data_IF_817949082441
#
_entry.id   IF_817949082441
#
_cell.length_a   1.000
_cell.length_b   1.000
_cell.length_c   1.000
_cell.angle_alpha   90.00
_cell.angle_beta   90.00
_cell.angle_gamma   90.00
#
_symmetry.space_group_name_H-M   'P 1'
#
loop_
_entity.id
_entity.type
_entity.pdbx_description
1 polymer ?
#
# COMPACT_ATOMS: atom_id res chain seq x y z
N UNK A 1 10.46 -26.81 0.96
CA UNK A 1 11.26 -25.77 1.69
C UNK A 1 10.72 -24.84 1.89
N UNK A 2 10.62 -24.41 3.56
CA UNK A 2 9.87 -23.66 3.97
C UNK A 2 11.29 -22.03 4.09
N UNK A 3 10.95 -21.01 3.92
CA UNK A 3 11.40 -20.01 4.05
C UNK A 3 11.15 -19.38 5.35
N UNK A 4 12.15 -19.55 5.97
CA UNK A 4 12.10 -19.11 7.51
C UNK A 4 11.89 -17.52 7.17
N UNK A 5 11.10 -16.38 7.56
CA UNK A 5 11.11 -14.77 7.48
C UNK A 5 11.08 -14.16 8.41
N UNK A 6 12.10 -14.40 9.27
CA UNK A 6 12.10 -13.68 10.15
C UNK A 6 10.98 -11.91 10.49
N UNK A 7 9.98 -12.35 9.99
CA UNK A 7 9.50 -10.62 9.73
C UNK A 7 9.61 -9.67 10.95
N UNK A 8 10.25 -9.06 10.63
CA UNK A 8 10.30 -7.73 11.53
C UNK A 8 9.32 -7.14 11.91
N UNK A 9 8.32 -7.47 13.38
CA UNK A 9 7.39 -7.09 13.61
C UNK A 9 6.92 -5.75 13.53
N UNK A 10 6.15 -4.76 13.14
CA UNK A 10 6.21 -3.23 13.36
C UNK A 10 5.99 -3.39 13.99
N UNK A 11 6.43 -2.63 15.42
CA UNK A 11 5.90 -2.34 16.87
C UNK A 11 5.85 -0.53 16.42
N UNK A 12 4.81 -0.67 18.00
CA UNK A 12 4.35 0.53 18.38
C UNK A 12 5.08 1.75 18.09
N UNK A 13 6.61 1.57 18.53
CA UNK A 13 7.49 3.09 18.33
C UNK A 13 8.10 3.40 17.32
N UNK A 14 8.04 2.09 16.25
CA UNK A 14 8.13 1.96 14.46
C UNK A 14 6.66 2.82 14.15
N UNK A 15 5.85 2.54 14.76
CA UNK A 15 4.06 3.29 14.31
C UNK A 15 4.38 4.28 14.77
N UNK A 16 4.42 5.07 15.64
CA UNK A 16 4.75 6.51 16.31
C UNK A 16 5.64 7.49 15.47
N UNK A 17 7.02 7.10 15.53
CA UNK A 17 7.68 7.60 14.38
C UNK A 17 7.06 7.80 12.59
N UNK A 18 6.47 6.96 12.26
CA UNK A 18 5.94 7.16 10.62
C UNK A 18 5.25 8.07 11.05
N UNK A 19 3.91 7.92 11.74
CA UNK A 19 2.86 8.90 11.92
C UNK A 19 3.52 10.57 12.28
N UNK A 20 4.42 10.35 12.91
CA UNK A 20 5.15 11.80 13.20
C UNK A 20 5.81 12.38 11.85
N UNK A 21 6.37 11.43 11.26
CA UNK A 21 7.02 12.12 9.77
C UNK A 21 5.55 12.10 9.03
N UNK A 22 4.72 11.65 8.53
CA UNK A 22 3.53 11.49 8.02
C UNK A 22 2.94 12.98 8.39
N UNK A 23 2.75 13.61 9.45
CA UNK A 23 2.22 14.56 10.19
C UNK A 23 3.12 15.44 9.36
N UNK A 24 4.12 15.65 10.02
CA UNK A 24 5.20 16.71 9.41
C UNK A 24 5.41 17.16 7.92
N UNK A 25 5.11 16.19 7.31
CA UNK A 25 4.64 15.96 5.66
C UNK A 25 3.66 16.96 5.43
N UNK A 26 2.51 16.32 6.24
CA UNK A 26 1.11 17.18 5.91
C UNK A 26 1.04 18.74 6.37
N UNK A 27 1.83 19.14 7.55
CA UNK A 27 1.68 20.32 8.15
C UNK A 27 2.36 21.31 7.44
N UNK A 28 3.50 20.49 6.63
CA UNK A 28 4.05 21.43 5.65
C UNK A 28 3.82 22.22 4.52
N UNK A 29 2.45 21.60 4.50
CA UNK A 29 1.47 21.94 2.85
C UNK A 29 1.91 21.21 1.66
N UNK A 30 3.08 20.26 1.33
CA UNK A 30 3.64 19.79 0.54
C UNK A 30 2.70 18.81 -0.32
N UNK A 31 1.83 18.41 0.54
CA UNK A 31 0.39 17.40 -0.27
C UNK A 31 -0.86 18.50 -1.09
N UNK A 32 -1.11 19.79 -0.86
CA UNK A 32 -1.71 20.48 -1.09
C UNK A 32 -1.75 20.91 -2.81
N UNK A 33 -0.43 21.34 -3.09
CA UNK A 33 -0.11 20.96 -4.28
C UNK A 33 -1.07 20.32 -5.38
N UNK A 34 -1.55 21.26 -6.44
CA UNK A 34 -2.71 20.01 -7.13
C UNK A 34 -1.59 19.21 -8.18
N UNK A 35 -0.44 19.99 -8.42
CA UNK A 35 0.14 19.14 -9.62
C UNK A 35 1.06 17.40 -8.70
N UNK A 36 0.84 17.90 -7.09
CA UNK A 36 1.45 16.91 -6.40
C UNK A 36 0.49 15.69 -6.02
N UNK A 37 -0.95 16.06 -5.64
CA UNK A 37 -2.25 15.46 -5.39
C UNK A 37 -2.09 14.51 -7.03
N UNK A 38 -2.39 14.94 -7.94
CA UNK A 38 -2.66 14.42 -9.47
C UNK A 38 -1.15 13.30 -9.80
N UNK A 39 0.23 13.68 -9.71
CA UNK A 39 1.13 12.97 -9.49
C UNK A 39 1.17 11.87 -8.65
N UNK A 40 0.75 11.41 -7.13
CA UNK A 40 0.28 10.89 -6.09
C UNK A 40 -1.08 9.58 -6.70
N UNK A 41 -1.83 10.53 -7.20
CA UNK A 41 -2.93 9.30 -7.86
C UNK A 41 -2.67 8.87 -9.11
N UNK A 42 -1.84 9.19 -10.49
CA UNK A 42 -1.43 8.91 -11.09
C UNK A 42 -0.29 7.16 -10.65
N UNK A 43 0.09 7.60 -9.66
CA UNK A 43 0.99 6.78 -9.11
C UNK A 43 0.41 5.49 -8.06
N UNK A 44 -0.79 5.93 -7.49
CA UNK A 44 -1.57 4.86 -7.21
C UNK A 44 -2.04 3.80 -8.37
N UNK A 45 -2.42 4.39 -9.13
CA UNK A 45 -3.06 3.81 -10.64
C UNK A 45 -2.15 2.68 -11.35
N UNK A 46 -0.96 3.63 -11.12
CA UNK A 46 0.38 2.62 -12.46
C UNK A 46 0.58 1.14 -11.23
N UNK A 47 0.68 1.83 -9.68
CA UNK A 47 1.14 0.75 -9.06
C UNK A 47 -0.03 -0.23 -8.67
N UNK A 48 -1.18 -0.13 -8.90
CA UNK A 48 -2.22 -1.57 -8.89
C UNK A 48 -1.87 -2.05 -10.34
N UNK A 49 -1.90 -1.44 -11.19
CA UNK A 49 -2.00 -1.95 -13.08
C UNK A 49 -0.59 -3.04 -12.90
N UNK A 50 0.86 -2.17 -12.48
CA UNK A 50 1.68 -2.98 -12.22
C UNK A 50 2.01 -4.32 -11.17
N UNK A 51 1.40 -4.35 -10.22
CA UNK A 51 1.47 -5.52 -9.49
C UNK A 51 -0.32 -5.62 -9.37
N UNK A 52 -0.86 -5.71 -10.44
CA UNK A 52 -2.35 -6.42 -10.32
C UNK A 52 -2.21 -8.07 -10.17
N UNK A 53 -1.71 -8.57 -10.84
CA UNK A 53 -1.55 -10.09 -10.47
C UNK A 53 -0.59 -10.90 -9.09
N UNK A 54 0.01 -9.84 -8.64
CA UNK A 54 0.49 -10.04 -7.40
C UNK A 54 -0.49 -9.39 -6.77
N UNK A 55 -1.70 -8.85 -6.55
CA UNK A 55 -2.45 -8.53 -5.83
C UNK A 55 -3.52 -9.55 -5.84
N UNK A 56 -4.13 -10.06 -6.64
CA UNK A 56 -4.89 -11.14 -7.53
C UNK A 56 -4.54 -12.35 -6.94
N UNK A 57 -3.02 -12.68 -6.92
CA UNK A 57 -2.68 -13.88 -6.23
C UNK A 57 -2.80 -13.69 -4.20
N UNK A 58 -2.27 -12.33 -4.07
CA UNK A 58 -2.78 -12.21 -2.66
C UNK A 58 -4.02 -12.82 -1.98
N UNK A 59 -4.33 -12.41 -2.32
CA UNK A 59 -6.16 -12.18 -2.48
C UNK A 59 -6.74 -13.49 -2.43
N UNK A 60 -6.51 -14.42 -3.86
CA UNK A 60 -6.81 -15.84 -3.66
C UNK A 60 -5.95 -16.46 -2.08
N UNK A 61 -4.78 -16.08 -1.89
CA UNK A 61 -3.88 -16.77 -1.01
C UNK A 61 -4.45 -16.45 0.42
N UNK A 62 -4.87 -15.53 0.83
CA UNK A 62 -5.66 -15.15 2.03
C UNK A 62 -6.91 -14.90 2.55
N UNK A 63 -7.77 -14.57 1.15
CA UNK A 63 -9.34 -14.96 1.35
C UNK A 63 -9.94 -15.76 0.56
N UNK A 64 -9.15 -16.65 -0.15
CA UNK A 64 -9.45 -17.60 -0.97
C UNK A 64 -10.56 -16.79 -2.66
N UNK A 65 -10.46 -15.52 -2.41
CA UNK A 65 -10.84 -14.28 -3.68
C UNK A 65 -10.59 -15.46 -5.07
N UNK A 66 -11.41 -15.39 -5.83
CA UNK A 66 -11.12 -15.84 -7.55
C UNK A 66 -10.99 -14.79 -8.14
N UNK A 67 -10.28 -15.20 -9.34
CA UNK A 67 -9.79 -13.76 -9.93
C UNK A 67 -10.70 -12.24 -10.40
N UNK A 68 -11.91 -12.87 -10.97
CA UNK A 68 -12.92 -12.05 -11.29
C UNK A 68 -13.57 -11.63 -10.42
N UNK A 69 -13.84 -11.76 -8.75
CA UNK A 69 -14.00 -11.17 -7.59
C UNK A 69 -12.90 -10.44 -7.12
N UNK A 70 -11.82 -10.63 -7.25
CA UNK A 70 -10.68 -9.93 -6.79
C UNK A 70 -10.64 -8.14 -7.78
N UNK A 71 -11.67 -8.70 -8.77
CA UNK A 71 -11.08 -7.21 -9.89
C UNK A 71 -12.30 -6.33 -9.52
N UNK A 72 -13.36 -7.40 -8.93
CA UNK A 72 -14.62 -6.84 -9.38
C UNK A 72 -15.70 -5.91 -7.96
N UNK A 73 -14.97 -6.67 -7.08
CA UNK A 73 -15.25 -6.78 -5.68
C UNK A 73 -14.25 -5.97 -4.95
N UNK A 74 -14.68 -5.27 -4.05
CA UNK A 74 -13.75 -4.62 -2.96
C UNK A 74 -13.42 -5.53 -2.20
#
# INVERSE_FOLDING_TARGET
MARNTESKVFGSEEALAMVEELRATFDCGKTRGLEWRSSQLKALIKLSEEHEKQIVQALHSDLSKSETEAFVQE
#
